data_IF_642797468646
#
_entry.id   IF_642797468646
#
_cell.length_a   1.000
_cell.length_b   1.000
_cell.length_c   1.000
_cell.angle_alpha   90.00
_cell.angle_beta   90.00
_cell.angle_gamma   90.00
#
_symmetry.space_group_name_H-M   'P 1'
#
loop_
_entity.id
_entity.type
_entity.pdbx_description
1 polymer ?
#
# COMPACT_ATOMS: atom_id res chain seq x y z
N UNK A 1 9.99 30.32 21.30
CA UNK A 1 9.83 29.44 20.40
C UNK A 1 9.76 27.93 20.77
N UNK A 2 8.39 27.38 20.54
CA UNK A 2 8.38 26.12 21.00
C UNK A 2 9.22 25.45 20.48
N UNK A 3 10.02 24.49 21.47
CA UNK A 3 10.70 22.93 20.81
C UNK A 3 9.92 22.19 20.03
N UNK A 4 10.35 22.30 18.65
CA UNK A 4 9.55 20.98 17.43
C UNK A 4 10.01 20.11 18.41
N UNK A 5 9.24 18.95 19.48
CA UNK A 5 9.89 17.93 20.23
C UNK A 5 10.29 17.06 19.13
N UNK A 6 10.99 16.43 19.85
CA UNK A 6 11.81 15.40 19.31
C UNK A 6 10.47 14.45 18.67
N UNK A 7 9.85 14.32 19.39
CA UNK A 7 8.57 12.99 19.17
C UNK A 7 7.89 13.77 17.44
N UNK A 8 7.79 15.12 16.84
CA UNK A 8 7.28 15.84 15.87
C UNK A 8 8.70 15.37 14.52
N UNK A 9 9.44 15.22 14.99
CA UNK A 9 10.88 14.77 14.43
C UNK A 9 10.55 13.35 13.65
N UNK A 10 10.10 12.57 14.84
CA UNK A 10 10.38 11.25 14.77
C UNK A 10 8.60 10.78 14.04
N UNK A 11 8.10 11.81 14.39
CA UNK A 11 6.58 11.17 13.54
C UNK A 11 6.70 11.81 12.12
N UNK A 12 7.36 12.88 11.75
CA UNK A 12 8.02 13.24 10.24
C UNK A 12 8.32 12.27 9.31
N UNK A 13 9.78 11.65 10.34
CA UNK A 13 10.59 10.74 9.69
C UNK A 13 9.67 9.83 9.11
N UNK A 14 8.64 9.02 10.44
CA UNK A 14 8.33 7.54 9.96
C UNK A 14 7.03 7.85 8.89
N UNK A 15 6.89 9.57 8.82
CA UNK A 15 5.44 9.56 7.58
C UNK A 15 6.33 9.69 6.51
N UNK A 16 7.52 10.17 5.84
CA UNK A 16 8.44 10.03 5.23
C UNK A 16 8.76 8.83 4.78
N UNK A 17 9.25 7.77 5.37
CA UNK A 17 9.60 6.28 5.41
C UNK A 17 8.51 5.55 4.86
N UNK A 18 6.95 5.85 5.34
CA UNK A 18 5.86 4.93 4.99
C UNK A 18 5.70 5.80 3.02
N UNK A 19 6.03 7.17 3.04
CA UNK A 19 5.51 7.71 1.50
C UNK A 19 6.43 7.08 0.59
N UNK A 20 7.55 6.91 1.10
CA UNK A 20 8.65 6.52 0.13
C UNK A 20 8.57 5.09 -0.06
N UNK A 21 7.69 4.25 0.50
CA UNK A 21 7.86 2.71 0.87
C UNK A 21 6.77 2.50 -0.48
N UNK A 22 5.66 3.36 -0.01
CA UNK A 22 4.42 3.39 -0.84
C UNK A 22 4.92 3.57 -2.12
N UNK A 23 5.50 5.06 -2.75
CA UNK A 23 5.82 5.25 -3.98
C UNK A 23 6.92 4.18 -4.71
N UNK A 24 7.62 3.34 -3.98
CA UNK A 24 8.43 2.26 -4.38
C UNK A 24 7.36 1.29 -5.26
N UNK A 25 6.77 0.92 -4.18
CA UNK A 25 6.17 -0.16 -3.85
C UNK A 25 4.61 -0.12 -5.76
N UNK A 26 4.45 1.21 -5.38
CA UNK A 26 3.21 1.68 -6.37
C UNK A 26 4.27 1.91 -7.86
N UNK A 27 5.52 2.29 -7.85
CA UNK A 27 6.68 2.37 -9.43
C UNK A 27 6.53 0.63 -9.55
N UNK A 28 6.98 -0.12 -8.70
CA UNK A 28 7.23 -1.40 -8.92
C UNK A 28 6.09 -2.09 -9.62
N UNK A 29 5.04 -2.15 -8.95
CA UNK A 29 3.44 -2.45 -9.59
C UNK A 29 3.54 -1.20 -11.23
N UNK A 30 3.46 -0.14 -11.17
CA UNK A 30 3.41 0.20 -12.48
C UNK A 30 4.31 -0.01 -13.53
N UNK A 31 5.50 -0.35 -13.50
CA UNK A 31 6.02 -1.22 -14.11
C UNK A 31 6.64 -2.38 -15.06
N UNK A 32 5.62 -3.44 -13.94
CA UNK A 32 5.12 -4.53 -13.82
C UNK A 32 3.91 -4.47 -15.22
N UNK A 33 3.00 -3.36 -14.53
CA UNK A 33 2.09 -3.56 -15.99
C UNK A 33 2.08 -3.16 -16.86
N UNK A 34 3.09 -1.93 -17.18
CA UNK A 34 3.71 -1.30 -18.14
C UNK A 34 2.10 -0.75 -18.96
N UNK A 35 2.10 -0.95 -20.07
CA UNK A 35 1.48 -0.30 -20.53
C UNK A 35 -0.38 0.08 -20.02
N UNK A 36 -0.79 -1.65 -19.36
CA UNK A 36 -2.28 -1.24 -18.58
C UNK A 36 -1.99 -0.76 -17.56
N UNK A 37 -1.42 -0.21 -17.34
CA UNK A 37 -1.19 0.78 -15.81
C UNK A 37 -1.93 2.05 -16.59
N UNK A 38 -1.70 2.99 -17.38
CA UNK A 38 -2.44 3.72 -18.24
C UNK A 38 -4.13 3.59 -18.05
N UNK A 39 -4.06 2.57 -18.01
CA UNK A 39 -5.82 2.10 -18.06
C UNK A 39 -6.13 1.99 -16.56
N UNK A 40 -5.65 2.27 -15.42
CA UNK A 40 -6.24 2.47 -14.53
C UNK A 40 -6.60 3.46 -13.81
N UNK A 41 -7.75 3.63 -13.29
CA UNK A 41 -8.16 5.10 -13.18
C UNK A 41 -7.56 6.32 -12.09
N UNK A 42 -7.00 7.38 -11.83
CA UNK A 42 -6.61 8.28 -10.79
C UNK A 42 -7.41 7.53 -9.56
N UNK A 43 -8.55 7.45 -9.75
CA UNK A 43 -9.50 6.90 -8.45
C UNK A 43 -8.58 6.09 -7.59
N UNK A 44 -8.52 4.89 -8.58
CA UNK A 44 -7.61 3.70 -8.26
C UNK A 44 -6.79 3.86 -8.22
N UNK A 45 -5.96 4.22 -8.53
CA UNK A 45 -4.61 4.72 -7.91
C UNK A 45 -4.38 5.19 -6.94
N UNK A 46 -4.89 6.13 -6.54
CA UNK A 46 -4.92 6.70 -5.40
C UNK A 46 -5.30 5.98 -4.11
N UNK A 47 -6.26 5.21 -4.07
CA UNK A 47 -6.98 3.83 -3.42
C UNK A 47 -6.02 3.16 -3.44
N UNK A 48 -4.82 2.51 -4.07
CA UNK A 48 -3.86 1.09 -3.96
C UNK A 48 -3.07 2.37 -2.76
N UNK A 49 -2.66 3.59 -3.70
CA UNK A 49 -1.71 4.23 -2.31
C UNK A 49 -1.97 4.54 -0.67
N UNK A 50 -3.53 4.53 -0.82
CA UNK A 50 -4.03 4.41 0.77
C UNK A 50 -3.94 3.23 0.96
N UNK A 51 -3.93 2.07 0.44
CA UNK A 51 -4.01 0.73 0.89
C UNK A 51 -2.66 -0.04 1.13
N UNK A 52 -1.71 0.41 0.08
CA UNK A 52 -0.15 0.22 0.54
C UNK A 52 0.28 1.08 1.68
N UNK A 53 -0.74 2.24 1.81
CA UNK A 53 0.50 2.79 3.00
C UNK A 53 -0.57 2.24 4.27
N UNK A 54 -1.64 1.35 4.76
CA UNK A 54 -2.67 0.72 5.49
C UNK A 54 -1.59 -0.56 5.89
N UNK A 55 -1.14 -0.96 4.53
CA UNK A 55 -0.28 -2.52 5.03
C UNK A 55 1.30 -2.28 5.26
N UNK A 56 1.89 -1.14 4.84
CA UNK A 56 3.12 -0.92 5.01
C UNK A 56 2.81 -0.54 6.81
N UNK A 57 2.24 0.31 7.23
CA UNK A 57 2.08 0.77 8.42
C UNK A 57 2.03 -0.36 9.67
N UNK A 58 1.29 -1.77 8.78
CA UNK A 58 1.10 -2.94 9.72
C UNK A 58 1.92 -4.13 9.11
N UNK A 59 3.06 -4.17 8.25
CA UNK A 59 3.77 -5.10 8.15
C UNK A 59 5.21 -4.56 8.65
N UNK A 60 5.71 -5.94 9.13
CA UNK A 60 7.12 -5.43 9.68
C UNK A 60 8.27 -5.11 7.75
N UNK A 61 9.17 -4.45 8.25
CA UNK A 61 9.87 -4.18 6.60
C UNK A 61 10.37 -5.63 6.53
N UNK A 62 10.44 -6.67 6.95
CA UNK A 62 11.24 -7.78 6.73
C UNK A 62 9.97 -8.60 5.28
N UNK A 63 8.88 -8.30 5.94
CA UNK A 63 7.98 -8.67 5.23
C UNK A 63 7.38 -8.08 4.11
N UNK A 64 7.70 -6.52 3.99
CA UNK A 64 7.33 -5.51 3.25
C UNK A 64 8.53 -5.88 1.84
N UNK A 65 9.61 -6.01 2.32
CA UNK A 65 10.30 -6.17 1.57
C UNK A 65 9.90 -7.79 0.28
N UNK A 66 9.65 -8.49 0.90
CA UNK A 66 9.32 -9.54 0.46
C UNK A 66 8.16 -9.30 -0.19
N UNK A 67 7.75 -8.56 -0.05
CA UNK A 67 6.09 -8.65 -1.36
C UNK A 67 6.58 -8.53 -2.38
N UNK A 68 6.14 -9.24 -4.16
CA UNK A 68 6.65 -8.96 -5.25
C UNK A 68 5.95 -8.39 -5.62
N UNK A 69 5.82 -6.61 -5.46
CA UNK A 69 5.06 -5.49 -5.82
C UNK A 69 5.43 -5.57 -7.63
N UNK A 70 6.79 -5.92 -7.88
CA UNK A 70 7.15 -5.63 -9.72
C UNK A 70 6.72 -7.07 -10.00
N UNK A 71 6.21 -7.99 -10.04
CA UNK A 71 5.21 -9.61 -10.51
C UNK A 71 4.08 -9.21 -10.60
N UNK A 72 3.44 -8.05 -9.92
CA UNK A 72 1.93 -8.28 -9.75
C UNK A 72 1.26 -7.68 -11.40
N UNK A 73 0.13 -8.30 -11.19
CA UNK A 73 -0.62 -8.06 -12.42
C UNK A 73 -1.80 -7.33 -12.31
N UNK A 74 -2.46 -7.12 -13.65
CA UNK A 74 -3.82 -6.50 -13.77
C UNK A 74 -5.15 -6.99 -12.66
N UNK A 75 -5.57 -8.24 -12.93
CA UNK A 75 -6.14 -9.11 -11.36
C UNK A 75 -5.55 -8.58 -9.64
N UNK A 76 -4.26 -8.83 -10.04
CA UNK A 76 -3.52 -8.62 -8.67
C UNK A 76 -4.10 -7.36 -8.05
N UNK A 77 -3.87 -6.27 -9.09
CA UNK A 77 -4.43 -4.82 -8.41
C UNK A 77 -5.82 -4.54 -8.55
N UNK A 78 -6.71 -5.49 -9.01
CA UNK A 78 -8.12 -5.19 -8.91
C UNK A 78 -8.56 -5.60 -7.27
N UNK A 79 -7.75 -6.88 -7.32
CA UNK A 79 -7.93 -7.47 -5.77
C UNK A 79 -7.72 -6.97 -4.71
N UNK A 80 -6.75 -6.49 -5.06
CA UNK A 80 -6.10 -5.15 -3.89
C UNK A 80 -7.54 -4.11 -3.68
N UNK A 81 -7.68 -3.55 -4.81
CA UNK A 81 -8.69 -2.14 -4.70
C UNK A 81 -9.88 -2.50 -4.38
N UNK A 82 -10.88 -3.53 -4.46
CA UNK A 82 -11.56 -4.98 -4.20
C UNK A 82 -12.10 -4.67 -2.74
N UNK A 83 -10.80 -5.22 -2.25
CA UNK A 83 -10.32 -4.88 -0.69
C UNK A 83 -10.71 -3.75 -0.31
N UNK A 84 -10.28 -2.54 -0.58
CA UNK A 84 -10.69 -1.04 -0.19
C UNK A 84 -11.76 -0.75 -0.50
N UNK A 85 -12.94 -1.11 -1.80
CA UNK A 85 -14.48 -0.92 -2.11
C UNK A 85 -15.08 -1.68 -0.88
N UNK A 86 -14.82 -3.15 -0.92
CA UNK A 86 -15.59 -3.93 0.03
C UNK A 86 -15.93 -3.51 1.46
N UNK A 87 -14.66 -3.39 2.06
CA UNK A 87 -14.27 -2.66 3.40
C UNK A 87 -14.92 -1.27 3.78
N UNK A 88 -14.55 -0.83 2.78
CA UNK A 88 -14.73 0.82 2.76
C UNK A 88 -13.89 1.35 4.03
N UNK A 89 -12.75 1.78 3.66
CA UNK A 89 -11.71 1.97 4.50
C UNK A 89 -12.18 2.86 5.45
N UNK A 90 -12.85 3.78 5.73
CA UNK A 90 -13.71 4.76 6.55
C UNK A 90 -14.03 4.65 7.44
N UNK A 91 -14.91 3.08 7.15
CA UNK A 91 -16.39 2.25 8.59
C UNK A 91 -15.80 0.92 8.35
N UNK A 92 -14.89 0.09 7.85
CA UNK A 92 -14.26 -0.83 8.30
C UNK A 92 -13.34 -1.30 9.29
N UNK A 93 -13.34 -2.16 10.46
CA UNK A 93 -12.56 -2.28 11.20
C UNK A 93 -11.10 -2.17 10.74
N UNK A 94 -10.27 -1.81 10.95
CA UNK A 94 -8.77 -1.57 10.57
C UNK A 94 -7.98 -3.40 10.24
N UNK A 95 -8.12 -4.04 11.43
CA UNK A 95 -8.13 -5.83 11.42
C UNK A 95 -8.50 -6.19 10.42
N UNK A 96 -9.88 -6.11 9.81
CA UNK A 96 -10.08 -6.69 8.60
C UNK A 96 -9.69 -6.51 7.39
N UNK A 97 -9.43 -5.13 7.08
CA UNK A 97 -8.71 -5.04 5.44
C UNK A 97 -7.31 -5.10 5.78
N UNK A 98 -6.59 -5.52 6.88
CA UNK A 98 -5.14 -5.47 7.29
C UNK A 98 -4.98 -7.34 6.74
N UNK A 99 -5.97 -7.87 7.37
CA UNK A 99 -6.19 -9.45 7.11
C UNK A 99 -6.64 -9.89 5.71
N UNK A 100 -7.13 -9.19 5.07
CA UNK A 100 -7.49 -9.13 3.53
C UNK A 100 -6.26 -8.68 2.95
N UNK A 101 -5.71 -7.77 2.92
CA UNK A 101 -4.50 -6.75 2.38
C UNK A 101 -3.57 -8.51 2.56
N UNK A 102 -3.13 -8.34 3.88
CA UNK A 102 -2.24 -9.81 3.96
C UNK A 102 -2.32 -10.80 2.99
N UNK A 103 -3.41 -11.38 2.98
CA UNK A 103 -3.95 -12.45 2.37
C UNK A 103 -4.01 -12.21 0.33
N UNK A 104 -3.71 -10.85 -0.06
CA UNK A 104 -3.82 -11.01 -1.26
C UNK A 104 -2.65 -10.57 -1.36
N UNK A 105 -1.66 -9.29 -0.80
CA UNK A 105 -0.48 -9.16 -0.67
C UNK A 105 0.62 -10.54 -0.89
N UNK A 106 0.16 -11.53 -0.12
CA UNK A 106 1.81 -12.56 0.06
C UNK A 106 0.56 -13.67 -0.81
N UNK A 107 -0.64 -13.90 -1.46
CA UNK A 107 -0.83 -14.78 -2.19
C UNK A 107 -0.17 -14.44 -3.32
N UNK A 108 0.69 -13.73 -3.99
CA UNK A 108 1.40 -14.04 -4.80
C UNK A 108 3.01 -14.28 -4.46
N UNK A 109 3.28 -15.09 -3.60
CA UNK A 109 4.66 -15.31 -3.09
C UNK A 109 4.96 -17.19 -3.55
N UNK A 110 3.98 -17.24 -4.41
CA UNK A 110 3.76 -19.12 -4.99
C UNK A 110 4.60 -18.91 -6.00
#
# INVERSE_FOLDING_TARGET
MPDITKTDIGRRMYQLHKEKGVEKATEKIRESLGAEWKTVPDADIRLLEQLLGVAWVSFDSKIWEKIPFGRMNREDVERILDTGRFLNLDTAPKTQVLEQLERVLLAGVA
#
